data_IF_960675071401
#
_entry.id   IF_960675071401
#
_cell.length_a   1.000
_cell.length_b   1.000
_cell.length_c   1.000
_cell.angle_alpha   90.00
_cell.angle_beta   90.00
_cell.angle_gamma   90.00
#
_symmetry.space_group_name_H-M   'P 1'
#
loop_
_entity.id
_entity.type
_entity.pdbx_description
1 polymer ?
#
# COMPACT_ATOMS: atom_id res chain seq x y z
N UNK A 1 -1.43 -13.08 21.56
CA UNK A 1 -2.46 -12.68 20.10
C UNK A 1 -1.81 -12.16 18.77
N UNK A 2 -1.01 -11.41 19.35
CA UNK A 2 0.11 -10.61 18.19
C UNK A 2 0.97 -11.92 17.38
N UNK A 3 1.47 -12.55 18.15
CA UNK A 3 2.08 -13.77 17.53
C UNK A 3 1.01 -14.77 16.74
N UNK A 4 -0.06 -14.78 17.52
CA UNK A 4 -1.19 -15.61 16.55
C UNK A 4 -1.44 -15.10 15.29
N UNK A 5 -1.80 -13.68 15.59
CA UNK A 5 -2.12 -12.93 14.13
C UNK A 5 -0.84 -13.23 12.63
N UNK A 6 0.70 -12.50 13.55
CA UNK A 6 1.47 -12.88 12.70
C UNK A 6 1.61 -14.11 12.47
N UNK A 7 2.04 -15.27 12.73
CA UNK A 7 1.91 -16.75 12.43
C UNK A 7 1.26 -17.37 11.61
N UNK A 8 -0.24 -16.54 11.21
CA UNK A 8 -0.91 -16.91 10.31
C UNK A 8 -1.53 -15.99 9.26
N UNK A 9 -0.26 -14.91 9.23
CA UNK A 9 -0.66 -13.92 8.02
C UNK A 9 0.01 -14.79 7.33
N UNK A 10 -1.40 -14.25 5.90
CA UNK A 10 -0.56 -14.63 4.67
C UNK A 10 0.14 -14.49 3.50
N UNK A 11 1.17 -13.42 3.97
CA UNK A 11 2.01 -12.67 3.23
C UNK A 11 3.39 -12.62 3.81
N UNK A 12 4.20 -13.08 3.69
CA UNK A 12 5.71 -13.34 4.41
C UNK A 12 6.19 -14.15 5.34
N UNK A 13 6.83 -13.82 6.14
CA UNK A 13 7.01 -14.82 7.13
C UNK A 13 8.03 -13.62 8.59
N UNK A 14 7.60 -14.75 10.09
CA UNK A 14 8.59 -13.72 10.47
C UNK A 14 10.30 -13.40 10.95
N UNK A 15 10.32 -14.16 9.90
CA UNK A 15 12.15 -13.62 9.24
C UNK A 15 12.40 -13.54 8.53
N UNK A 16 11.30 -12.96 7.53
CA UNK A 16 11.68 -12.38 6.11
C UNK A 16 10.83 -10.73 6.25
N UNK A 17 9.89 -10.85 7.41
CA UNK A 17 8.86 -9.51 7.60
C UNK A 17 7.60 -9.73 6.39
N UNK A 18 6.78 -9.59 6.91
CA UNK A 18 5.59 -9.63 6.98
C UNK A 18 4.72 -8.28 5.89
N UNK A 19 4.36 -8.69 4.92
CA UNK A 19 3.63 -7.60 4.21
C UNK A 19 1.96 -6.81 4.13
N UNK A 20 2.06 -5.87 5.30
CA UNK A 20 1.09 -5.30 5.57
C UNK A 20 0.26 -4.69 4.84
N UNK A 21 -0.39 -4.84 3.58
CA UNK A 21 -1.34 -3.97 2.53
C UNK A 21 -2.42 -3.08 3.28
N UNK A 22 -3.21 -3.88 4.17
CA UNK A 22 -4.70 -2.87 4.56
C UNK A 22 -4.37 -2.21 5.42
N UNK A 23 -3.07 -2.25 6.66
CA UNK A 23 -2.69 -1.05 7.18
C UNK A 23 -1.84 0.09 6.92
N UNK A 24 -1.33 -0.11 5.23
CA UNK A 24 -1.06 1.01 4.68
C UNK A 24 -2.18 2.37 4.37
N UNK A 25 -3.57 1.67 3.85
CA UNK A 25 -4.48 2.62 4.17
C UNK A 25 -4.66 3.61 5.20
N UNK A 26 -4.55 3.21 6.65
CA UNK A 26 -4.38 3.47 7.89
C UNK A 26 -3.55 4.54 7.59
N UNK A 27 -2.59 4.06 7.47
CA UNK A 27 -0.91 5.01 7.70
C UNK A 27 -1.10 6.33 6.68
N UNK A 28 -1.66 6.02 5.58
CA UNK A 28 -1.48 7.05 4.82
C UNK A 28 -2.48 8.07 5.35
N UNK A 29 -3.74 8.10 5.89
CA UNK A 29 -4.80 8.99 6.69
C UNK A 29 -4.19 9.61 7.56
N UNK A 30 -3.23 9.07 8.18
CA UNK A 30 -2.60 9.45 9.67
C UNK A 30 -1.32 9.95 9.52
N UNK A 31 -0.20 9.65 8.51
CA UNK A 31 1.13 10.16 8.48
C UNK A 31 1.14 9.72 7.18
N UNK A 32 0.51 10.68 6.35
CA UNK A 32 0.74 10.92 4.81
C UNK A 32 2.51 10.91 4.66
N UNK A 33 3.20 11.45 5.24
CA UNK A 33 4.48 11.88 5.20
C UNK A 33 5.71 10.76 4.59
N UNK A 34 5.19 9.10 5.00
CA UNK A 34 5.74 8.21 4.91
C UNK A 34 5.82 7.93 3.55
N UNK A 35 4.85 8.18 2.77
CA UNK A 35 4.70 7.80 1.22
C UNK A 35 5.10 8.79 -0.05
N UNK A 36 5.69 7.90 -0.83
CA UNK A 36 5.99 9.15 -2.38
C UNK A 36 5.11 8.40 -3.34
N UNK A 37 4.12 9.85 -3.38
CA UNK A 37 2.74 9.42 -4.20
C UNK A 37 2.73 10.19 -5.26
N UNK A 38 2.21 9.80 -6.49
CA UNK A 38 2.32 10.25 -7.82
C UNK A 38 1.19 11.07 -8.24
N UNK A 39 0.66 12.07 -8.95
CA UNK A 39 -0.53 12.24 -9.48
C UNK A 39 -0.62 11.54 -10.50
N UNK A 40 -1.44 10.59 -10.60
CA UNK A 40 -1.74 9.42 -12.36
C UNK A 40 -2.80 9.63 -12.67
N UNK A 41 -3.02 9.28 -13.98
CA UNK A 41 -4.27 9.21 -14.53
C UNK A 41 -4.38 7.86 -14.30
N UNK A 42 -5.92 6.71 -13.80
CA UNK A 42 -5.98 5.35 -13.27
C UNK A 42 -7.16 5.06 -14.10
N UNK A 43 -7.06 4.06 -14.31
CA UNK A 43 -8.38 3.15 -15.29
C UNK A 43 -8.17 1.78 -14.82
N UNK A 44 -9.71 0.76 -14.65
CA UNK A 44 -9.77 -0.35 -14.01
C UNK A 44 -10.42 -1.22 -15.94
N UNK A 45 -9.30 -1.99 -16.34
CA UNK A 45 -9.97 -2.58 -17.23
C UNK A 45 -10.89 -3.81 -16.86
N UNK A 46 -11.45 -3.67 -17.99
CA UNK A 46 -12.62 -4.84 -17.61
C UNK A 46 -13.34 -5.64 -18.42
N UNK A 47 -12.57 -5.45 -20.05
CA UNK A 47 -12.88 -6.50 -21.15
C UNK A 47 -11.75 -7.36 -21.47
N UNK A 48 -10.85 -6.97 -21.18
CA UNK A 48 -9.57 -7.81 -22.07
C UNK A 48 -9.47 -9.20 -21.60
N UNK A 49 -9.13 -10.35 -22.61
CA UNK A 49 -9.05 -11.58 -21.87
C UNK A 49 -7.81 -11.92 -21.01
N UNK A 50 -7.07 -11.01 -20.60
CA UNK A 50 -5.69 -11.62 -19.95
C UNK A 50 -5.35 -10.01 -18.72
N UNK A 51 -6.18 -9.28 -19.03
CA UNK A 51 -5.79 -8.45 -17.93
C UNK A 51 -6.95 -7.97 -17.48
N UNK A 52 -8.52 -8.32 -17.28
CA UNK A 52 -9.97 -7.91 -16.72
C UNK A 52 -9.16 -7.64 -15.24
N UNK A 53 -9.04 -6.81 -14.54
CA UNK A 53 -9.58 -6.46 -13.30
C UNK A 53 -7.94 -5.48 -13.10
N UNK A 54 -7.25 -5.77 -14.41
CA UNK A 54 -5.86 -4.52 -13.64
C UNK A 54 -5.98 -3.29 -13.49
N UNK A 55 -5.68 -2.54 -12.24
CA UNK A 55 -5.57 -1.00 -12.49
C UNK A 55 -4.44 -0.56 -13.07
N UNK A 56 -4.49 -0.23 -14.15
CA UNK A 56 -3.90 0.88 -15.26
C UNK A 56 -3.93 1.86 -15.21
N UNK A 57 -2.16 2.03 -14.84
CA UNK A 57 -1.93 3.38 -14.10
C UNK A 57 -1.25 3.67 -14.86
N UNK A 58 -1.13 4.98 -15.43
CA UNK A 58 0.00 6.22 -16.48
C UNK A 58 0.89 6.80 -16.11
N UNK A 59 2.05 5.90 -14.94
CA UNK A 59 3.19 6.55 -14.85
C UNK A 59 3.89 7.35 -15.55
N UNK A 60 4.14 7.22 -16.51
CA UNK A 60 5.05 7.95 -17.28
C UNK A 60 4.10 9.00 -18.56
N UNK A 61 2.74 9.39 -18.20
CA UNK A 61 2.43 10.27 -18.56
C UNK A 61 2.30 10.35 -19.96
N UNK A 62 1.67 8.78 -20.14
CA UNK A 62 1.64 8.79 -22.00
C UNK A 62 0.64 8.79 -22.44
N UNK A 63 -0.76 8.45 -21.96
CA UNK A 63 -2.33 9.04 -22.38
C UNK A 63 -2.91 9.96 -22.50
N UNK A 64 -1.56 10.89 -22.10
CA UNK A 64 -2.47 12.52 -22.26
C UNK A 64 -4.30 12.81 -21.64
N UNK A 65 -4.04 11.97 -20.35
CA UNK A 65 -4.93 12.01 -19.50
C UNK A 65 -4.96 12.57 -18.40
N UNK A 66 -5.86 13.51 -18.03
CA UNK A 66 -5.89 14.41 -16.89
C UNK A 66 -5.68 13.28 -15.21
N UNK A 67 -4.35 13.60 -14.54
CA UNK A 67 -4.81 12.82 -13.12
C UNK A 67 -6.10 12.69 -12.52
N UNK A 68 -6.26 11.52 -12.30
CA UNK A 68 -7.46 11.49 -10.98
C UNK A 68 -7.28 10.35 -9.70
N UNK A 69 -6.12 10.15 -9.24
CA UNK A 69 -5.68 9.45 -8.19
C UNK A 69 -4.35 10.10 -8.09
N UNK A 70 -3.98 9.73 -6.32
CA UNK A 70 -2.66 9.82 -6.18
C UNK A 70 -1.83 8.07 -5.77
N UNK A 71 -1.61 7.96 -6.75
CA UNK A 71 -0.61 6.19 -6.58
C UNK A 71 0.65 6.28 -5.73
N UNK A 72 0.49 5.77 -4.61
CA UNK A 72 1.38 5.35 -3.86
C UNK A 72 2.42 3.85 -4.44
N UNK A 73 3.73 4.93 -4.54
CA UNK A 73 4.57 4.05 -5.41
C UNK A 73 6.02 3.81 -4.29
N UNK A 74 5.95 4.42 -3.69
CA UNK A 74 7.11 4.29 -2.19
C UNK A 74 6.57 4.34 -1.02
N UNK A 75 6.97 3.34 0.40
CA UNK A 75 7.21 3.73 1.81
C UNK A 75 8.22 3.85 2.53
N UNK A 76 8.43 5.01 3.36
CA UNK A 76 9.69 4.85 4.41
C UNK A 76 8.76 3.48 5.53
N UNK A 77 9.94 2.65 5.08
CA UNK A 77 9.33 1.25 5.29
C UNK A 77 10.19 1.09 7.74
N UNK A 78 10.91 2.00 7.77
CA UNK A 78 11.50 1.94 8.67
C UNK A 78 10.43 3.23 9.91
N UNK A 79 10.07 4.09 9.30
CA UNK A 79 9.31 5.37 9.45
C UNK A 79 7.85 4.32 9.94
N UNK A 80 7.28 3.66 9.20
CA UNK A 80 6.25 2.90 8.92
C UNK A 80 6.47 1.56 10.27
N UNK A 81 7.80 1.03 10.24
CA UNK A 81 7.73 -0.07 11.31
C UNK A 81 7.57 0.86 12.69
N UNK A 82 8.17 1.97 12.78
CA UNK A 82 8.08 2.60 13.97
C UNK A 82 6.90 3.28 14.51
N UNK A 83 6.04 3.39 13.62
CA UNK A 83 4.83 4.12 14.31
C UNK A 83 3.89 3.16 14.39
N UNK A 84 3.92 2.05 13.61
CA UNK A 84 2.95 0.50 14.01
C UNK A 84 3.58 0.03 15.32
N UNK A 85 4.74 0.29 15.73
CA UNK A 85 5.03 -0.28 17.08
C UNK A 85 4.70 0.66 18.16
N UNK A 86 4.57 1.86 17.88
CA UNK A 86 3.93 2.55 18.90
C UNK A 86 2.29 3.13 19.31
N UNK A 87 1.87 2.36 17.47
CA UNK A 87 0.58 2.13 17.88
C UNK A 87 0.69 0.82 18.36
N UNK A 88 0.97 -0.17 18.36
CA UNK A 88 0.38 -1.37 18.77
C UNK A 88 1.20 -1.63 20.35
N UNK A 89 1.31 -0.65 21.07
CA UNK A 89 1.87 -0.67 22.28
C UNK A 89 0.80 0.15 23.17
N UNK A 90 0.45 0.96 22.60
CA UNK A 90 -0.96 1.34 22.89
C UNK A 90 -2.78 0.28 23.21
N UNK A 91 -2.22 -0.33 22.52
CA UNK A 91 -3.32 -1.73 22.39
C UNK A 91 -3.68 -2.63 24.01
N UNK A 92 -5.10 -2.14 24.19
CA UNK A 92 -5.20 -2.90 25.34
C UNK A 92 -4.87 -4.51 25.50
#
# INVERSE_FOLDING_TARGET
>A
MLHALFSHYRSGSMETGLRMHDLTAIAWLVKPELFQTYPCFVAVETHGTYTSGTTVVDLEHRLDRPANAQVALDIDVPGFQAWVSEVLALAP
#
